data_IF_001529630063
#
_entry.id   IF_001529630063
#
_cell.length_a   1.000
_cell.length_b   1.000
_cell.length_c   1.000
_cell.angle_alpha   90.00
_cell.angle_beta   90.00
_cell.angle_gamma   90.00
#
_symmetry.space_group_name_H-M   'P 1'
#
loop_
_entity.id
_entity.type
_entity.pdbx_description
1 polymer ?
#
# COMPACT_ATOMS: atom_id res chain seq x y z
N UNK A 1 -20.41 -1.65 19.50
CA UNK A 1 -20.33 -0.96 18.61
C UNK A 1 -20.07 -2.10 17.03
N UNK A 2 -20.80 -2.04 15.89
CA UNK A 2 -19.92 -2.73 15.02
C UNK A 2 -18.61 -1.90 14.16
N UNK A 3 -17.95 -2.81 14.29
CA UNK A 3 -16.60 -2.00 13.65
C UNK A 3 -16.79 -1.60 12.23
N UNK A 4 -16.61 0.11 11.88
CA UNK A 4 -17.01 0.70 10.59
C UNK A 4 -15.37 0.81 10.10
N UNK A 5 -14.23 0.17 10.60
CA UNK A 5 -13.36 0.21 9.97
C UNK A 5 -12.23 -0.78 8.96
N UNK A 6 -11.68 -0.93 7.98
CA UNK A 6 -10.63 -1.33 8.10
C UNK A 6 -9.53 -1.97 9.26
N UNK A 7 -9.04 -2.66 9.65
CA UNK A 7 -8.57 -3.51 10.32
C UNK A 7 -7.34 -4.23 9.98
N UNK A 8 -5.65 -4.11 10.11
CA UNK A 8 -4.79 -4.77 9.51
C UNK A 8 -4.40 -5.18 11.15
N UNK A 9 -4.42 -6.53 10.99
CA UNK A 9 -3.61 -7.37 12.15
C UNK A 9 -2.73 -7.40 11.62
N UNK A 10 -1.13 -6.84 11.97
CA UNK A 10 0.59 -7.27 12.08
C UNK A 10 0.77 -7.95 13.04
N UNK A 11 1.72 -8.87 12.61
CA UNK A 11 2.57 -9.29 13.55
C UNK A 11 3.80 -9.22 13.82
N UNK A 12 3.75 -8.55 15.35
CA UNK A 12 4.85 -7.83 15.78
C UNK A 12 6.08 -8.45 16.52
N UNK A 13 5.59 -9.90 16.57
CA UNK A 13 7.21 -10.63 17.17
C UNK A 13 7.73 -11.23 16.04
N UNK A 14 8.10 -10.39 14.68
CA UNK A 14 8.90 -11.10 13.71
C UNK A 14 9.52 -10.22 13.70
N UNK A 15 10.93 -9.47 14.11
CA UNK A 15 11.25 -8.29 14.08
C UNK A 15 11.56 -7.53 12.99
N UNK A 16 9.88 -6.89 11.87
CA UNK A 16 10.13 -6.33 11.46
C UNK A 16 10.05 -5.00 11.45
N UNK A 17 11.14 -4.19 11.02
CA UNK A 17 11.56 -2.69 10.57
C UNK A 17 10.14 -2.13 10.20
N UNK A 18 10.40 -0.60 10.76
CA UNK A 18 9.29 -0.13 10.15
C UNK A 18 8.94 -0.03 8.81
N UNK A 19 10.09 0.59 8.13
CA UNK A 19 9.81 0.26 6.37
C UNK A 19 9.28 -0.61 6.15
N UNK A 20 9.46 -2.30 6.83
CA UNK A 20 8.66 -3.24 6.12
C UNK A 20 7.43 -3.32 6.64
N UNK A 21 7.04 -2.71 8.18
CA UNK A 21 5.88 -3.02 8.50
C UNK A 21 5.35 -1.41 7.39
N UNK A 22 5.39 -1.17 7.10
CA UNK A 22 4.39 0.27 6.27
C UNK A 22 4.70 -0.28 5.08
N UNK A 23 5.09 -1.27 3.80
CA UNK A 23 5.18 -1.87 3.20
C UNK A 23 4.05 -2.87 2.84
N UNK A 24 4.04 -3.76 4.21
CA UNK A 24 3.26 -4.92 4.47
C UNK A 24 1.65 -4.42 4.95
N UNK A 25 1.67 -3.18 5.70
CA UNK A 25 0.20 -2.65 5.42
C UNK A 25 -0.34 -1.86 4.62
N UNK A 26 0.22 -1.48 3.70
CA UNK A 26 0.13 -0.82 2.53
C UNK A 26 -0.02 -1.80 1.46
N UNK A 27 0.14 -2.61 1.25
CA UNK A 27 0.01 -4.15 0.33
C UNK A 27 -1.72 -4.55 0.99
N UNK A 28 -1.81 -5.03 2.34
CA UNK A 28 -2.79 -5.35 2.85
C UNK A 28 -4.15 -4.37 2.84
N UNK A 29 -3.83 -3.12 2.86
CA UNK A 29 -5.01 -2.28 2.79
C UNK A 29 -5.18 -2.32 1.25
N UNK A 30 -3.92 -2.13 0.06
CA UNK A 30 -4.61 -2.08 -1.54
C UNK A 30 -5.12 -3.64 -1.33
N UNK A 31 -4.62 -4.45 -1.62
CA UNK A 31 -5.43 -5.85 -1.51
C UNK A 31 -6.57 -6.36 -1.06
N UNK A 32 -6.87 -5.64 -0.11
CA UNK A 32 -8.74 -5.26 1.03
C UNK A 32 -9.78 -4.80 -0.17
N UNK A 33 -9.33 -3.27 -0.61
CA UNK A 33 -10.02 -3.12 -1.82
C UNK A 33 -9.89 -3.68 -3.14
N UNK A 34 -9.13 -4.11 -3.94
CA UNK A 34 -8.91 -4.85 -4.96
C UNK A 34 -9.56 -6.22 -4.91
N UNK A 35 -9.75 -6.85 -3.59
CA UNK A 35 -10.49 -8.16 -3.22
C UNK A 35 -12.07 -7.84 -3.35
N UNK A 36 -12.21 -6.32 -3.52
CA UNK A 36 -14.08 -6.17 -4.13
C UNK A 36 -14.19 -5.62 -5.38
N UNK A 37 -13.14 -5.68 -6.29
CA UNK A 37 -13.22 -5.03 -7.58
C UNK A 37 -13.29 -6.52 -8.40
N UNK A 38 -14.12 -6.67 -9.41
CA UNK A 38 -14.36 -7.71 -10.50
C UNK A 38 -14.04 -6.86 -11.47
N UNK A 39 -13.50 -7.77 -12.75
CA UNK A 39 -13.12 -7.34 -14.05
C UNK A 39 -14.38 -7.41 -14.52
N UNK A 40 -14.58 -6.46 -15.23
CA UNK A 40 -15.79 -6.04 -15.73
C UNK A 40 -16.39 -6.06 -17.07
N UNK A 41 -14.83 -5.36 -17.49
CA UNK A 41 -14.74 -5.39 -19.34
C UNK A 41 -13.00 -5.49 -19.08
N UNK A 42 -13.04 -6.41 -20.77
CA UNK A 42 -11.36 -6.75 -21.17
C UNK A 42 -11.55 -6.84 -22.79
N UNK A 43 -10.69 -5.92 -22.92
CA UNK A 43 -10.03 -5.44 -24.18
C UNK A 43 -8.96 -5.98 -24.27
N UNK A 44 -7.81 -5.91 -25.96
CA UNK A 44 -6.40 -6.21 -25.74
C UNK A 44 -5.74 -5.49 -24.53
N UNK A 45 -5.74 -3.90 -24.72
CA UNK A 45 -5.07 -3.57 -23.93
C UNK A 45 -5.36 -3.23 -23.17
N UNK A 46 -6.59 -3.58 -22.51
CA UNK A 46 -7.31 -2.58 -21.43
C UNK A 46 -8.27 -3.19 -20.34
N UNK A 47 -8.52 -2.90 -19.12
CA UNK A 47 -9.51 -4.26 -18.48
C UNK A 47 -10.00 -3.17 -17.53
N UNK A 48 -11.58 -3.31 -17.39
CA UNK A 48 -12.29 -2.36 -16.13
C UNK A 48 -12.55 -2.87 -15.26
N UNK A 49 -12.03 -2.77 -13.76
CA UNK A 49 -12.41 -3.42 -12.62
C UNK A 49 -13.77 -2.21 -11.96
N UNK A 50 -14.63 -3.05 -11.15
CA UNK A 50 -15.50 -2.88 -10.86
C UNK A 50 -15.80 -3.12 -9.60
N UNK A 51 -16.08 -2.33 -8.81
CA UNK A 51 -16.29 -2.25 -7.35
C UNK A 51 -17.65 -3.19 -7.21
N UNK A 52 -17.84 -3.95 -5.86
CA UNK A 52 -18.88 -4.22 -5.08
C UNK A 52 -19.62 -3.58 -4.54
N UNK A 53 -20.84 -3.29 -4.59
CA UNK A 53 -21.79 -2.62 -3.97
C UNK A 53 -21.62 -1.59 -3.14
N UNK A 54 -21.32 -2.80 -2.15
CA UNK A 54 -20.85 -2.20 -0.70
C UNK A 54 -19.61 -1.50 -0.27
N UNK A 55 -18.56 -1.57 -0.78
CA UNK A 55 -16.88 -1.10 -1.83
C UNK A 55 -17.05 0.33 -2.47
N UNK A 56 -18.27 -0.15 -3.06
CA UNK A 56 -18.50 1.39 -3.91
C UNK A 56 -18.85 2.46 -2.29
N UNK A 57 -19.89 2.02 -1.69
CA UNK A 57 -20.73 2.45 -0.89
C UNK A 57 -19.98 3.34 0.31
N UNK A 58 -19.11 2.46 0.46
CA UNK A 58 -17.85 3.03 1.46
C UNK A 58 -16.87 3.81 0.99
N UNK A 59 -16.67 4.01 -0.54
CA UNK A 59 -15.72 4.70 -1.25
C UNK A 59 -16.29 6.05 -1.18
N UNK A 60 -17.47 6.07 -1.61
CA UNK A 60 -18.72 6.88 -1.34
C UNK A 60 -18.57 8.01 -0.10
N UNK A 61 -18.31 7.10 0.73
CA UNK A 61 -18.69 7.78 2.50
C UNK A 61 -17.22 8.00 3.11
N UNK A 62 -16.26 7.68 2.46
CA UNK A 62 -15.00 8.20 2.42
C UNK A 62 -14.46 7.23 3.87
N UNK A 63 -15.41 5.56 3.65
CA UNK A 63 -14.89 4.49 4.97
C UNK A 63 -13.79 4.05 4.46
N UNK A 64 -12.91 2.96 5.40
CA UNK A 64 -11.56 2.00 5.10
C UNK A 64 -10.76 2.74 4.43
N UNK A 65 -10.34 3.89 4.63
CA UNK A 65 -9.23 4.53 3.26
C UNK A 65 -8.19 4.41 4.60
N UNK A 66 -8.39 4.81 5.53
CA UNK A 66 -7.08 4.36 6.32
C UNK A 66 -7.52 3.21 7.49
N UNK A 67 -6.05 2.26 7.44
CA UNK A 67 -6.57 1.47 8.33
C UNK A 67 -6.53 1.30 9.94
N UNK A 68 -6.92 0.67 10.76
CA UNK A 68 -6.52 0.55 11.63
C UNK A 68 -5.88 -0.37 12.15
N UNK A 69 -4.34 -0.13 12.70
CA UNK A 69 -3.28 -1.17 12.90
C UNK A 69 -3.67 -1.44 14.16
N UNK A 70 -3.82 -3.31 14.56
CA UNK A 70 -3.47 -3.79 15.93
C UNK A 70 -2.73 -4.75 15.84
N UNK A 71 -1.77 -4.97 16.59
CA UNK A 71 -0.45 -5.26 16.58
C UNK A 71 -0.97 -6.61 17.18
N UNK A 72 -0.09 -8.11 16.81
CA UNK A 72 -0.48 -9.38 17.12
C UNK A 72 0.71 -10.01 17.21
N UNK A 73 0.83 -11.18 17.86
CA UNK A 73 1.71 -12.26 17.66
C UNK A 73 1.30 -12.83 16.14
N UNK A 74 2.58 -13.48 15.98
CA UNK A 74 2.26 -14.16 14.56
C UNK A 74 1.37 -15.24 14.75
N UNK A 75 1.04 -16.01 15.61
CA UNK A 75 0.44 -17.10 15.64
C UNK A 75 -1.30 -16.52 16.09
N UNK A 76 -1.85 -15.29 16.46
CA UNK A 76 -2.91 -14.64 16.77
C UNK A 76 -3.54 -13.92 15.65
N UNK A 77 -2.22 -14.04 14.98
CA UNK A 77 -3.08 -13.75 13.15
C UNK A 77 -4.31 -14.75 12.63
N UNK A 78 -5.94 -14.01 12.22
CA UNK A 78 -6.75 -14.37 11.82
C UNK A 78 -6.32 -15.07 10.92
N UNK A 79 -6.63 -16.45 11.15
CA UNK A 79 -6.67 -18.15 10.46
C UNK A 79 -7.38 -17.84 8.75
N UNK A 80 -8.78 -18.31 9.21
CA UNK A 80 -9.70 -18.34 7.94
C UNK A 80 -10.92 -17.88 8.13
N UNK A 81 -11.22 -16.55 7.54
CA UNK A 81 -12.45 -16.43 6.89
C UNK A 81 -12.82 -15.87 5.30
N UNK A 82 -13.45 -15.80 4.91
CA UNK A 82 -14.06 -15.53 3.67
C UNK A 82 -14.06 -13.95 3.34
N UNK A 83 -13.75 -13.01 4.34
CA UNK A 83 -13.50 -11.66 4.47
C UNK A 83 -11.65 -11.38 4.69
N UNK A 84 -11.29 -12.03 4.63
CA UNK A 84 -10.05 -11.40 5.13
C UNK A 84 -8.59 -11.45 3.83
N UNK A 85 -7.83 -10.62 3.90
CA UNK A 85 -6.72 -10.73 2.72
C UNK A 85 -5.60 -11.17 3.56
N UNK A 86 -5.05 -12.24 3.44
CA UNK A 86 -3.60 -12.18 3.90
C UNK A 86 -2.65 -12.11 3.16
N UNK A 87 -1.41 -11.53 4.06
CA UNK A 87 0.10 -11.05 3.22
C UNK A 87 1.28 -11.68 4.30
N UNK A 88 1.21 -12.84 3.29
CA UNK A 88 2.73 -13.87 3.02
C UNK A 88 3.96 -13.08 2.53
N UNK A 89 5.14 -12.75 3.26
CA UNK A 89 6.32 -12.74 2.68
C UNK A 89 6.83 -13.72 2.00
N UNK A 90 7.04 -13.97 1.12
CA UNK A 90 8.23 -15.29 0.20
C UNK A 90 9.31 -15.58 0.81
N UNK A 91 9.50 -14.81 2.20
CA UNK A 91 11.08 -15.24 2.55
C UNK A 91 12.22 -14.59 1.74
N UNK A 92 11.90 -13.43 0.55
CA UNK A 92 12.83 -12.93 -0.59
C UNK A 92 13.87 -11.58 0.05
N UNK A 93 13.32 -11.04 1.19
CA UNK A 93 13.66 -10.13 1.40
C UNK A 93 14.41 -9.77 2.95
N UNK A 94 13.29 -10.19 4.09
CA UNK A 94 14.38 -10.19 5.27
C UNK A 94 14.11 -11.10 6.20
N UNK A 95 12.88 -12.37 6.10
CA UNK A 95 12.72 -13.58 6.65
C UNK A 95 13.32 -14.63 5.59
N UNK A 96 14.15 -15.82 6.06
CA UNK A 96 14.59 -17.14 5.68
C UNK A 96 13.66 -17.71 4.79
N UNK A 97 12.17 -17.73 5.41
CA UNK A 97 11.10 -18.77 4.84
C UNK A 97 9.78 -17.21 4.37
N UNK A 98 8.95 -18.45 3.74
CA UNK A 98 7.61 -17.62 3.68
C UNK A 98 7.14 -17.14 5.35
N UNK A 99 6.46 -16.34 5.34
CA UNK A 99 6.47 -15.45 6.55
C UNK A 99 4.76 -14.87 6.35
N UNK A 100 3.60 -14.64 7.07
CA UNK A 100 2.50 -14.69 7.28
C UNK A 100 3.11 -13.36 7.96
N UNK A 101 2.65 -11.96 7.47
CA UNK A 101 3.19 -11.30 8.24
C UNK A 101 2.05 -9.74 8.15
N UNK A 102 0.91 -9.99 8.17
CA UNK A 102 -0.17 -9.18 8.31
C UNK A 102 -1.29 -10.01 7.85
N UNK A 103 -3.02 -9.55 8.19
CA UNK A 103 -4.12 -10.07 7.73
C UNK A 103 -5.04 -8.60 7.63
N UNK A 104 -5.59 -8.44 6.64
CA UNK A 104 -6.51 -7.27 6.59
C UNK A 104 -7.94 -7.54 7.02
N UNK A 105 -8.63 -7.27 7.76
CA UNK A 105 -10.04 -7.58 7.93
C UNK A 105 -11.00 -6.36 7.88
N UNK A 106 -12.06 -6.58 6.81
CA UNK A 106 -13.58 -5.48 6.80
C UNK A 106 -14.53 -5.63 6.36
N UNK A 107 -15.22 -5.08 7.69
CA UNK A 107 -16.66 -5.36 7.33
C UNK A 107 -17.62 -4.31 6.86
N UNK A 108 -16.77 -3.17 6.68
CA UNK A 108 -17.79 -2.14 5.86
C UNK A 108 -17.52 -2.18 4.49
N UNK A 109 -16.12 -2.60 3.56
CA UNK A 109 -16.45 -3.08 2.51
C UNK A 109 -16.82 -4.54 2.00
N UNK A 110 -17.76 -5.24 2.92
CA UNK A 110 -18.43 -6.45 2.28
C UNK A 110 -17.50 -7.38 2.30
N UNK A 111 -17.67 -8.77 2.00
CA UNK A 111 -17.28 -9.66 1.61
C UNK A 111 -16.29 -9.20 0.45
N UNK A 112 -15.41 -10.25 0.52
CA UNK A 112 -14.41 -10.51 -0.29
C UNK A 112 -14.81 -11.34 -1.82
N UNK A 113 -14.81 -10.62 -2.91
CA UNK A 113 -15.43 -11.98 -4.09
C UNK A 113 -14.40 -13.26 -3.75
N UNK A 114 -14.85 -14.55 -4.82
CA UNK A 114 -13.73 -15.02 -4.52
C UNK A 114 -12.92 -15.43 -5.37
N UNK A 115 -11.53 -15.74 -5.08
CA UNK A 115 -10.62 -15.58 -6.84
C UNK A 115 -10.64 -15.70 -7.75
N UNK A 116 -11.62 -16.45 -7.98
CA UNK A 116 -12.01 -16.63 -9.41
C UNK A 116 -12.75 -15.37 -10.05
N UNK A 117 -13.03 -14.11 -9.40
CA UNK A 117 -13.31 -13.01 -9.76
C UNK A 117 -12.63 -12.24 -9.34
N UNK A 118 -11.53 -12.44 -9.02
CA UNK A 118 -10.66 -10.92 -8.86
C UNK A 118 -9.78 -10.84 -10.03
N UNK A 119 -9.06 -9.63 -10.02
CA UNK A 119 -8.00 -9.45 -11.02
C UNK A 119 -6.92 -10.70 -10.43
N UNK A 120 -6.30 -11.28 -11.74
CA UNK A 120 -5.38 -12.09 -11.20
C UNK A 120 -3.81 -11.76 -11.57
N UNK A 121 -3.43 -12.52 -10.62
CA UNK A 121 -2.02 -11.93 -9.96
C UNK A 121 -0.81 -12.57 -11.15
N UNK A 122 -0.33 -11.53 -11.76
CA UNK A 122 1.13 -12.32 -12.62
C UNK A 122 1.97 -13.02 -11.50
N UNK A 123 2.44 -13.39 -11.56
CA UNK A 123 4.00 -14.20 -10.60
C UNK A 123 5.35 -14.18 -11.43
N UNK A 124 4.89 -12.44 -12.11
CA UNK A 124 6.32 -12.33 -13.00
C UNK A 124 6.97 -11.51 -12.23
N UNK A 125 8.36 -11.09 -13.10
CA UNK A 125 9.16 -10.36 -11.95
C UNK A 125 8.58 -8.65 -12.37
N UNK A 126 8.89 -8.52 -10.76
CA UNK A 126 8.20 -6.66 -10.00
C UNK A 126 9.47 -5.72 -10.97
N UNK A 127 7.97 -5.30 -12.34
CA UNK A 127 9.27 -4.39 -13.33
C UNK A 127 8.97 -2.79 -12.67
N UNK A 128 7.82 -2.72 -11.57
CA UNK A 128 7.49 -1.31 -10.60
C UNK A 128 7.16 -1.54 -9.56
N UNK A 129 7.70 -0.72 -8.71
CA UNK A 129 7.74 -0.67 -7.49
C UNK A 129 7.16 0.91 -7.04
N UNK A 130 6.22 1.12 -5.64
CA UNK A 130 5.91 2.34 -4.85
C UNK A 130 6.70 2.75 -4.28
N UNK A 131 7.18 3.56 -4.57
CA UNK A 131 8.27 4.62 -3.27
C UNK A 131 7.74 5.35 -2.13
N UNK A 132 8.15 4.32 -0.74
CA UNK A 132 8.03 5.70 -0.10
C UNK A 132 8.92 6.51 0.40
N UNK A 133 8.90 7.24 0.67
CA UNK A 133 10.00 8.90 1.14
C UNK A 133 9.59 9.29 2.71
N UNK A 134 9.88 8.89 3.69
CA UNK A 134 9.74 9.08 5.12
C UNK A 134 10.64 10.15 5.91
N UNK A 135 10.05 11.33 6.26
CA UNK A 135 11.03 11.91 7.21
C UNK A 135 11.01 11.93 8.93
N UNK A 136 12.36 10.82 9.13
CA UNK A 136 12.41 10.30 9.83
C UNK A 136 12.62 11.39 11.68
N UNK A 137 12.97 12.39 11.13
CA UNK A 137 13.47 13.69 11.67
C UNK A 137 11.91 14.05 12.42
N UNK A 138 10.80 14.35 11.59
CA UNK A 138 9.92 15.18 11.96
C UNK A 138 8.84 14.24 12.32
N UNK A 139 9.17 12.48 11.99
CA UNK A 139 8.33 11.82 13.12
C UNK A 139 8.35 11.74 14.32
N UNK A 140 9.88 11.43 14.30
CA UNK A 140 10.22 11.76 15.80
C UNK A 140 10.44 12.97 16.84
N UNK A 141 10.51 14.08 16.43
CA UNK A 141 9.62 15.30 17.42
C UNK A 141 8.20 16.02 17.45
N UNK A 142 7.22 14.90 16.48
CA UNK A 142 6.23 14.66 16.54
C UNK A 142 4.90 13.55 17.19
N UNK A 143 6.41 12.51 17.99
CA UNK A 143 6.28 11.59 18.85
C UNK A 143 5.13 11.02 18.19
N UNK A 144 5.26 10.34 16.83
CA UNK A 144 4.25 9.63 16.13
C UNK A 144 4.62 8.12 16.46
N UNK A 145 3.33 7.17 16.88
CA UNK A 145 3.23 5.57 16.74
C UNK A 145 3.76 5.09 15.46
N UNK A 146 4.18 4.41 15.14
CA UNK A 146 4.27 3.60 14.29
C UNK A 146 3.50 3.20 13.79
N UNK A 147 2.15 2.75 14.59
CA UNK A 147 0.76 2.21 13.44
C UNK A 147 0.31 3.90 13.29
N UNK A 148 0.28 5.25 14.02
CA UNK A 148 0.12 6.08 12.77
C UNK A 148 0.72 6.61 11.86
N UNK A 149 1.76 6.23 11.43
CA UNK A 149 2.86 6.53 10.74
C UNK A 149 2.42 5.12 9.84
N UNK A 150 2.38 4.04 9.70
CA UNK A 150 1.80 3.02 8.98
C UNK A 150 0.20 3.25 8.42
N UNK A 151 -0.59 3.70 9.06
CA UNK A 151 -2.08 4.20 8.98
C UNK A 151 -1.62 4.94 7.78
N UNK A 152 -0.88 6.10 7.84
CA UNK A 152 -1.05 7.39 7.01
C UNK A 152 -0.58 6.98 5.89
N UNK A 153 0.61 6.54 5.52
CA UNK A 153 1.26 5.82 4.36
C UNK A 153 0.18 4.96 3.64
N UNK A 154 -0.61 3.76 4.50
CA UNK A 154 -1.40 2.92 3.98
C UNK A 154 -2.66 3.34 3.08
N UNK A 155 -2.76 4.59 3.86
CA UNK A 155 -4.01 5.86 3.17
C UNK A 155 -3.59 6.15 2.02
N UNK A 156 -2.33 6.81 1.70
CA UNK A 156 -1.50 7.20 0.87
C UNK A 156 -1.06 6.55 -0.39
N UNK A 157 -1.37 5.31 -0.34
CA UNK A 157 -0.53 4.11 -0.88
C UNK A 157 -1.95 3.93 -1.58
N UNK A 158 -3.17 4.03 -0.69
CA UNK A 158 -4.50 3.35 -1.34
C UNK A 158 -4.77 4.21 -2.35
N UNK A 159 -4.91 5.68 -2.29
CA UNK A 159 -5.36 6.84 -3.09
C UNK A 159 -4.63 6.56 -4.23
N UNK A 160 -3.54 6.22 -4.37
CA UNK A 160 -3.23 6.12 -5.70
C UNK A 160 -3.77 4.59 -6.46
N UNK A 161 -4.48 3.97 -5.98
CA UNK A 161 -5.15 3.45 -6.50
C UNK A 161 -6.68 3.82 -6.66
N UNK A 162 -7.52 4.28 -5.64
CA UNK A 162 -8.92 4.74 -5.92
C UNK A 162 -9.07 6.24 -6.57
N UNK A 163 -7.38 7.27 -6.71
CA UNK A 163 -8.24 8.20 -7.53
C UNK A 163 -8.33 7.98 -8.95
N UNK A 164 -7.93 7.17 -9.41
CA UNK A 164 -8.40 6.94 -10.75
C UNK A 164 -9.73 6.15 -11.32
N UNK A 165 -10.45 5.84 -9.68
CA UNK A 165 -12.01 5.46 -9.59
C UNK A 165 -13.46 6.22 -9.88
N UNK A 166 -13.53 5.79 -11.19
CA UNK A 166 -14.72 6.96 -11.30
C UNK A 166 -16.03 5.94 -11.78
N UNK A 167 -16.92 6.76 -10.70
CA UNK A 167 -18.35 5.93 -10.44
C UNK A 167 -17.88 4.39 -10.02
N UNK A 168 -17.54 4.03 -9.30
CA UNK A 168 -17.02 2.84 -8.81
C UNK A 168 -16.37 1.79 -9.71
N UNK A 169 -15.65 2.85 -10.72
CA UNK A 169 -14.94 1.83 -11.99
C UNK A 169 -13.68 2.46 -12.17
N UNK A 170 -12.64 1.41 -11.71
CA UNK A 170 -11.08 1.19 -12.09
C UNK A 170 -11.25 1.38 -13.62
N UNK A 171 -10.56 1.86 -14.73
CA UNK A 171 -10.14 1.83 -15.62
C UNK A 171 -8.43 1.63 -15.76
N UNK A 172 -7.99 0.23 -16.28
CA UNK A 172 -6.54 -0.14 -16.10
C UNK A 172 -6.12 0.09 -17.59
N UNK A 173 -4.98 -0.07 -18.01
CA UNK A 173 -3.89 0.19 -19.53
C UNK A 173 -2.97 -0.94 -18.60
N UNK A 174 -2.97 -2.31 -19.77
CA UNK A 174 -2.05 -3.35 -19.06
C UNK A 174 -0.78 -3.22 -19.67
N UNK A 175 -0.14 -1.97 -19.93
CA UNK A 175 1.17 -1.20 -20.45
C UNK A 175 1.14 -0.42 -19.07
N UNK A 176 0.53 -0.11 -18.68
CA UNK A 176 0.64 1.08 -17.71
C UNK A 176 1.35 0.58 -16.22
N UNK A 177 1.80 1.26 -15.59
CA UNK A 177 2.97 1.18 -14.19
C UNK A 177 1.64 0.64 -13.08
N UNK A 178 0.52 1.44 -13.09
CA UNK A 178 -0.50 1.02 -12.28
C UNK A 178 -0.96 -0.20 -12.56
N UNK A 179 -0.99 -1.02 -13.66
CA UNK A 179 -1.58 -2.19 -13.90
C UNK A 179 -1.19 -3.29 -13.39
N UNK A 180 0.51 -3.03 -14.22
CA UNK A 180 1.28 -3.80 -13.63
C UNK A 180 2.27 -3.87 -12.36
N UNK A 181 1.86 -2.76 -11.40
CA UNK A 181 1.99 -3.08 -10.17
C UNK A 181 1.06 -3.66 -9.34
N UNK A 182 -0.09 -3.55 -9.76
CA UNK A 182 -1.10 -4.26 -8.95
C UNK A 182 -1.29 -5.37 -8.91
N UNK A 183 -1.10 -6.12 -10.49
CA UNK A 183 -0.53 -7.53 -10.93
C UNK A 183 0.78 -8.27 -10.12
N UNK A 184 1.65 -7.12 -10.35
CA UNK A 184 2.95 -7.79 -10.20
C UNK A 184 3.05 -7.95 -8.10
N UNK A 185 2.26 -8.43 -7.54
CA UNK A 185 2.62 -8.53 -5.91
C UNK A 185 2.84 -7.16 -5.20
N UNK A 186 2.62 -6.11 -5.60
CA UNK A 186 2.33 -4.74 -5.32
C UNK A 186 3.80 -4.44 -4.55
N UNK A 187 4.89 -4.38 -5.46
CA UNK A 187 6.34 -3.98 -5.18
C UNK A 187 6.42 -2.77 -4.64
N UNK A 188 7.43 -2.86 -3.13
CA UNK A 188 7.22 -1.18 -2.53
C UNK A 188 8.71 -1.36 -1.74
N UNK A 189 9.04 -0.09 -1.95
CA UNK A 189 10.27 0.54 -1.27
C UNK A 189 9.80 1.39 -0.43
N UNK A 190 10.20 1.46 1.00
CA UNK A 190 10.46 2.19 2.27
C UNK A 190 11.71 2.96 2.19
N UNK A 191 12.12 4.22 1.95
CA UNK A 191 13.32 5.06 2.72
C UNK A 191 13.06 5.60 3.17
N UNK A 192 14.15 6.16 4.65
CA UNK A 192 13.90 7.32 5.19
C UNK A 192 15.17 7.93 5.86
N UNK A 193 14.62 9.53 5.66
CA UNK A 193 15.88 10.36 5.91
C UNK A 193 15.54 11.30 7.32
N UNK A 194 16.58 11.84 7.35
CA UNK A 194 16.34 12.60 8.86
C UNK A 194 16.72 14.15 8.30
N UNK A 195 17.02 14.44 6.70
CA UNK A 195 17.50 15.76 6.46
C UNK A 195 16.00 16.08 5.39
N UNK A 196 15.38 17.44 6.11
CA UNK A 196 14.33 17.97 5.51
C UNK A 196 14.62 18.39 3.89
N UNK A 197 15.89 18.85 3.72
CA UNK A 197 16.16 19.66 2.44
C UNK A 197 16.32 18.49 1.16
N UNK A 198 16.31 17.28 1.47
CA UNK A 198 16.54 15.66 0.82
C UNK A 198 15.16 15.65 0.20
N UNK A 199 14.23 15.16 0.94
CA UNK A 199 12.92 15.28 0.44
C UNK A 199 12.50 16.75 -0.30
N UNK A 200 12.83 17.95 0.07
CA UNK A 200 12.49 18.75 -0.93
C UNK A 200 13.26 18.12 -2.20
N UNK A 201 14.38 17.60 -2.45
CA UNK A 201 15.12 17.30 -3.39
C UNK A 201 14.46 16.51 -4.28
N UNK A 202 14.09 15.35 -3.40
CA UNK A 202 13.37 14.37 -4.07
C UNK A 202 11.69 14.75 -4.67
N UNK A 203 11.35 15.84 -4.42
CA UNK A 203 9.85 16.21 -4.49
C UNK A 203 9.98 16.78 -6.39
N UNK A 204 11.30 17.68 -5.76
CA UNK A 204 11.50 18.33 -7.25
C UNK A 204 12.12 17.53 -8.10
N UNK A 205 12.66 16.97 -7.89
CA UNK A 205 13.14 15.62 -9.24
C UNK A 205 12.12 14.90 -9.44
N UNK A 206 10.79 14.33 -8.52
CA UNK A 206 9.74 13.67 -9.16
C UNK A 206 8.88 14.67 -9.83
N UNK A 207 8.74 15.64 -9.84
CA UNK A 207 7.92 17.09 -10.34
C UNK A 207 8.63 17.43 -12.06
N UNK A 208 9.77 17.46 -11.79
CA UNK A 208 10.68 17.49 -12.96
C UNK A 208 10.46 16.19 -13.57
N UNK A 209 10.89 14.74 -13.34
CA UNK A 209 10.26 13.11 -14.52
C UNK A 209 8.89 13.07 -14.56
N UNK A 210 8.06 14.07 -14.10
CA UNK A 210 6.26 14.09 -14.19
C UNK A 210 5.96 12.50 -13.53
N UNK A 211 6.40 12.53 -12.14
CA UNK A 211 5.74 11.37 -11.35
C UNK A 211 4.84 12.00 -10.57
N UNK A 212 3.52 11.26 -10.56
CA UNK A 212 2.66 11.86 -9.52
C UNK A 212 3.09 11.38 -8.26
N UNK A 213 2.99 11.98 -7.23
CA UNK A 213 2.94 11.01 -5.73
C UNK A 213 2.20 12.09 -4.60
N UNK A 214 1.83 11.72 -3.84
CA UNK A 214 0.71 11.81 -2.57
C UNK A 214 1.72 12.44 -1.36
N UNK A 215 1.64 13.51 -1.07
CA UNK A 215 2.62 13.96 0.36
C UNK A 215 1.60 13.20 1.26
N UNK A 216 2.37 12.75 2.50
CA UNK A 216 1.39 12.29 3.57
C UNK A 216 1.60 13.55 4.48
N UNK A 217 0.46 13.73 5.34
CA UNK A 217 0.61 15.10 6.15
C UNK A 217 0.25 14.15 7.36
N UNK A 218 0.55 14.73 8.29
CA UNK A 218 -0.08 14.41 10.08
C UNK A 218 -0.23 15.63 11.15
N UNK A 219 -1.51 16.52 11.25
CA UNK A 219 -1.74 17.70 10.71
C UNK A 219 -1.10 18.49 9.61
N UNK A 220 -0.45 19.68 9.90
CA UNK A 220 0.04 20.50 8.90
C UNK A 220 1.62 20.30 8.50
N UNK A 221 2.05 18.91 8.62
CA UNK A 221 3.52 18.75 8.73
C UNK A 221 3.25 17.73 7.84
N UNK A 222 4.19 17.51 6.84
CA UNK A 222 4.74 17.03 5.60
C UNK A 222 5.63 16.09 6.02
N UNK A 223 5.00 14.84 6.66
CA UNK A 223 5.59 13.41 7.15
C UNK A 223 6.49 13.13 5.70
N UNK A 224 6.25 13.08 4.71
CA UNK A 224 7.06 12.47 3.06
C UNK A 224 5.73 12.44 1.85
N UNK A 225 6.46 11.35 0.98
CA UNK A 225 5.80 11.16 -0.12
C UNK A 225 5.81 9.56 -0.27
N UNK A 226 4.82 9.40 -1.07
CA UNK A 226 3.90 8.46 -1.78
C UNK A 226 3.58 8.63 -3.05
N UNK A 227 4.70 7.73 -3.83
CA UNK A 227 4.86 7.65 -5.51
C UNK A 227 3.40 7.19 -6.14
N UNK A 228 3.29 6.79 -7.57
CA UNK A 228 2.88 6.06 -8.18
C UNK A 228 4.04 5.44 -8.58
N UNK A 229 3.41 3.98 -9.06
CA UNK A 229 4.47 2.78 -9.01
C UNK A 229 5.69 3.31 -10.28
N UNK A 230 7.20 2.86 -10.13
CA UNK A 230 7.94 3.47 -11.11
C UNK A 230 9.05 2.32 -11.61
N UNK A 231 9.24 2.41 -12.14
CA UNK A 231 10.34 2.01 -13.18
C UNK A 231 11.58 1.06 -11.67
N UNK A 232 11.44 0.16 -11.14
CA UNK A 232 12.56 -0.62 -10.52
C UNK A 232 13.67 -0.08 -10.99
N UNK A 233 14.34 -0.64 -11.94
CA UNK A 233 15.62 0.40 -12.88
C UNK A 233 16.11 2.01 -11.95
N UNK A 234 14.81 2.70 -12.38
CA UNK A 234 15.41 4.21 -11.95
C UNK A 234 15.08 4.41 -10.48
N UNK A 235 14.20 4.05 -9.60
CA UNK A 235 14.19 4.07 -8.31
C UNK A 235 15.50 4.38 -7.62
N UNK A 236 16.52 3.81 -8.39
CA UNK A 236 17.43 4.60 -7.48
C UNK A 236 18.02 5.59 -8.04
N UNK A 237 17.53 6.83 -8.53
CA UNK A 237 17.97 8.03 -8.90
C UNK A 237 17.15 8.69 -7.96
N UNK A 238 16.57 8.39 -7.24
CA UNK A 238 15.85 8.97 -6.16
C UNK A 238 15.95 7.85 -4.75
N UNK A 239 16.68 6.93 -4.66
CA UNK A 239 17.16 6.85 -2.96
C UNK A 239 19.07 6.88 -2.95
N UNK A 240 19.36 7.02 -4.06
CA UNK A 240 20.79 7.03 -3.95
C UNK A 240 21.96 8.13 -3.00
N UNK A 241 21.36 8.66 -2.44
CA UNK A 241 21.51 10.20 -1.70
C UNK A 241 22.14 8.82 -0.09
N UNK A 242 22.78 8.91 0.15
CA UNK A 242 23.37 8.42 1.75
C UNK A 242 22.80 8.48 2.89
N UNK A 243 21.90 9.55 2.78
CA UNK A 243 20.77 9.70 3.50
C UNK A 243 19.56 8.96 3.89
N UNK A 244 19.31 8.64 2.90
CA UNK A 244 18.39 7.59 2.54
C UNK A 244 18.29 6.61 2.70
N UNK A 245 18.57 5.98 4.39
CA UNK A 245 18.98 4.37 4.40
C UNK A 245 17.22 3.70 4.69
N UNK A 246 17.52 2.20 4.04
CA UNK A 246 16.12 0.93 4.55
C UNK A 246 15.60 2.17 6.37
N UNK A 247 14.09 1.98 5.95
CA UNK A 247 14.10 2.11 7.45
C UNK A 247 13.49 1.30 8.15
N UNK A 248 15.07 0.51 9.07
CA UNK A 248 15.41 -0.09 9.71
C UNK A 248 14.98 0.99 11.29
#
# INVERSE_FOLDING_TARGET
>A
MKNQDLTVYLADDIDMNLGKAIAQVAHATGAAWLARMKPSQQEDNQITLTLTPSARVALEQNLALAPKIVPVSQQELPTEEEQHIEIIDAGKTIFERPTKTCVAVSTVLGDALPDSQRLLFNDDVINYKQTFFVNRKLIATLALSDQQIMSLFAKASLAIILEPVTDGRLNLNISEPLYQWITSAFGKTVVGTKKVSKLLEVSALLDEDHIHYRRVYFNDYCLGYCTQPIDAKVIHKYTKYKTFNLLS
#
